data_IF_113077377025
#
_entry.id   IF_113077377025
#
_cell.length_a   1.000
_cell.length_b   1.000
_cell.length_c   1.000
_cell.angle_alpha   90.00
_cell.angle_beta   90.00
_cell.angle_gamma   90.00
#
_symmetry.space_group_name_H-M   'P 1'
#
loop_
_entity.id
_entity.type
_entity.pdbx_description
1 polymer ?
#
# COMPACT_ATOMS: atom_id res chain seq x y z
N UNK A 1 48.60 13.56 17.58
CA UNK A 1 47.74 13.41 17.94
C UNK A 1 46.82 14.94 17.37
N UNK A 2 46.37 14.83 15.92
CA UNK A 2 46.66 16.00 14.95
C UNK A 2 44.68 16.45 15.06
N UNK A 3 45.08 17.91 15.35
CA UNK A 3 44.00 18.26 14.86
C UNK A 3 43.13 18.51 13.90
N UNK A 4 42.42 17.28 14.08
CA UNK A 4 41.12 17.01 12.83
C UNK A 4 40.72 18.24 12.89
N UNK A 5 40.68 18.93 12.12
CA UNK A 5 40.31 20.40 11.84
C UNK A 5 38.50 20.31 12.25
N UNK A 6 37.61 21.65 12.64
CA UNK A 6 36.72 22.00 12.67
C UNK A 6 36.19 21.95 11.25
N UNK A 7 36.42 21.69 9.97
CA UNK A 7 36.34 21.54 8.59
C UNK A 7 36.15 20.24 8.26
N UNK A 8 36.76 19.47 8.63
CA UNK A 8 36.21 17.99 8.23
C UNK A 8 35.30 17.06 9.27
N UNK A 9 34.81 17.71 10.15
CA UNK A 9 33.42 17.89 10.84
C UNK A 9 32.43 18.59 10.55
N UNK A 10 32.68 19.48 9.67
CA UNK A 10 31.55 20.10 9.48
C UNK A 10 31.06 19.37 8.16
N UNK A 11 32.62 18.64 7.09
CA UNK A 11 32.45 18.42 6.00
C UNK A 11 31.41 17.43 6.09
N UNK A 12 31.68 16.51 7.02
CA UNK A 12 30.80 14.75 7.44
C UNK A 12 30.15 15.06 7.85
N UNK A 13 29.41 16.24 8.76
CA UNK A 13 27.95 16.16 9.03
C UNK A 13 27.03 16.76 7.73
N UNK A 14 27.45 17.48 6.66
CA UNK A 14 26.95 18.14 5.67
C UNK A 14 26.71 16.89 5.12
N UNK A 15 27.71 16.46 4.32
CA UNK A 15 27.72 14.82 3.42
C UNK A 15 26.37 14.01 4.43
N UNK A 16 26.34 13.56 6.02
CA UNK A 16 25.83 12.85 6.36
C UNK A 16 23.98 13.05 5.67
N UNK A 17 23.91 14.59 6.00
CA UNK A 17 22.84 15.13 5.62
C UNK A 17 21.94 15.17 4.32
N UNK A 18 23.01 15.11 3.66
CA UNK A 18 22.72 14.97 2.11
C UNK A 18 22.06 13.23 1.91
N UNK A 19 23.20 12.60 2.31
CA UNK A 19 23.19 11.09 2.44
C UNK A 19 21.37 11.13 2.90
N UNK A 20 21.07 11.46 3.85
CA UNK A 20 19.47 11.28 4.63
C UNK A 20 19.08 11.92 4.07
N UNK A 21 19.14 12.94 3.46
CA UNK A 21 18.18 13.85 2.42
C UNK A 21 17.24 12.63 1.07
N UNK A 22 18.45 12.47 0.48
CA UNK A 22 18.51 11.60 -0.65
C UNK A 22 17.92 10.78 -0.16
N UNK A 23 18.15 10.02 0.32
CA UNK A 23 17.39 8.51 0.58
C UNK A 23 16.12 8.13 1.32
N UNK A 24 15.71 9.65 2.46
CA UNK A 24 14.54 9.68 2.42
C UNK A 24 13.47 10.16 1.42
N UNK A 25 14.18 11.01 0.21
CA UNK A 25 13.47 10.69 -0.87
C UNK A 25 13.18 10.04 -1.63
N UNK A 26 14.29 9.68 -1.75
CA UNK A 26 14.23 8.10 -2.70
C UNK A 26 13.48 6.76 -2.27
N UNK A 27 13.32 6.41 -0.91
CA UNK A 27 12.26 5.78 -0.25
C UNK A 27 11.12 5.94 0.05
N UNK A 28 10.89 7.40 -0.05
CA UNK A 28 9.46 7.97 0.11
C UNK A 28 8.57 8.04 -1.31
N UNK A 29 9.38 8.15 -2.03
CA UNK A 29 8.93 8.86 -3.70
C UNK A 29 8.89 7.51 -4.21
N UNK A 30 9.81 6.64 -4.29
CA UNK A 30 10.06 5.41 -5.21
C UNK A 30 8.86 4.16 -4.65
N UNK A 31 9.07 4.23 -3.68
CA UNK A 31 8.07 3.20 -3.28
C UNK A 31 6.54 2.94 -3.79
N UNK A 32 5.99 3.32 -4.01
CA UNK A 32 4.49 3.36 -4.62
C UNK A 32 4.91 3.40 -6.13
N UNK A 33 5.87 3.27 -6.91
CA UNK A 33 6.24 3.57 -8.53
C UNK A 33 7.16 2.16 -8.68
N UNK A 34 7.51 1.62 -8.01
CA UNK A 34 8.30 0.33 -7.74
C UNK A 34 7.84 -1.53 -7.47
N UNK A 35 6.05 -1.15 -6.96
CA UNK A 35 5.63 -1.71 -6.00
C UNK A 35 4.85 -1.97 -7.32
N UNK A 36 5.39 -3.74 -7.91
CA UNK A 36 3.98 -4.52 -8.88
C UNK A 36 3.40 -5.81 -7.84
N UNK A 37 4.42 -6.24 -6.79
CA UNK A 37 3.90 -7.08 -5.58
C UNK A 37 4.62 -8.34 -6.57
N UNK A 38 5.11 -8.20 -7.26
CA UNK A 38 6.32 -9.77 -7.20
C UNK A 38 7.43 -9.06 -6.51
N UNK A 39 7.86 -9.70 -5.47
CA UNK A 39 8.85 -9.55 -4.63
C UNK A 39 10.20 -9.18 -5.59
N UNK A 40 10.56 -10.25 -6.87
CA UNK A 40 11.48 -10.75 -7.40
C UNK A 40 12.06 -9.34 -8.87
N UNK A 41 11.49 -8.59 -8.74
CA UNK A 41 10.95 -7.61 -9.74
C UNK A 41 12.06 -6.80 -9.91
N UNK A 42 13.00 -6.69 -10.76
CA UNK A 42 14.44 -5.80 -10.65
C UNK A 42 14.38 -4.31 -9.91
N UNK A 43 13.25 -3.86 -10.21
CA UNK A 43 13.00 -2.79 -9.48
C UNK A 43 12.22 -2.33 -7.90
N UNK A 44 11.56 -3.45 -7.60
CA UNK A 44 11.90 -3.83 -6.41
C UNK A 44 12.84 -3.98 -5.39
N UNK A 45 13.51 -5.04 -6.42
CA UNK A 45 15.03 -5.40 -5.50
C UNK A 45 15.90 -4.56 -5.12
N UNK A 46 15.76 -3.30 -6.25
CA UNK A 46 16.57 -1.94 -5.91
C UNK A 46 16.34 -1.39 -5.11
N UNK A 47 14.82 -1.39 -4.79
CA UNK A 47 14.39 -0.40 -3.86
C UNK A 47 14.57 -1.30 -2.41
N UNK A 48 14.42 -2.63 -2.51
CA UNK A 48 14.49 -3.14 -1.02
C UNK A 48 16.57 -2.83 -0.81
N UNK A 49 17.24 -2.76 -1.60
CA UNK A 49 18.95 -2.56 -1.26
C UNK A 49 19.22 -1.11 -1.18
N UNK A 50 17.91 -0.29 -1.43
CA UNK A 50 18.30 1.43 -0.81
C UNK A 50 17.81 0.64 0.66
N UNK A 51 16.69 0.18 0.60
CA UNK A 51 16.16 0.36 2.14
C UNK A 51 17.07 -0.37 3.06
N UNK A 52 18.11 -1.67 2.69
CA UNK A 52 19.28 -2.05 2.91
C UNK A 52 20.09 -1.09 3.59
N UNK A 53 20.70 -0.40 2.73
CA UNK A 53 22.03 1.06 2.75
C UNK A 53 21.12 1.88 3.83
N UNK A 54 19.90 2.35 3.58
CA UNK A 54 19.55 3.52 4.44
C UNK A 54 19.62 2.74 6.23
N UNK A 55 18.97 1.72 6.38
CA UNK A 55 19.35 0.71 7.90
C UNK A 55 20.69 0.87 8.39
N UNK A 56 21.61 0.49 7.49
CA UNK A 56 22.70 0.37 7.59
C UNK A 56 23.46 1.38 8.14
N UNK A 57 23.22 2.80 7.28
CA UNK A 57 23.94 3.75 7.39
C UNK A 57 23.36 4.30 8.97
N UNK A 58 22.10 3.89 9.36
CA UNK A 58 21.77 4.37 10.55
C UNK A 58 22.28 3.25 11.68
N UNK A 59 22.67 2.42 11.48
CA UNK A 59 23.35 1.25 12.21
C UNK A 59 24.35 1.74 12.53
N UNK A 60 25.67 1.89 10.87
CA UNK A 60 27.05 2.42 11.10
C UNK A 60 26.59 3.99 12.09
N UNK A 61 26.36 4.74 12.54
CA UNK A 61 26.05 6.38 12.93
C UNK A 61 25.46 6.20 14.46
N UNK A 62 24.66 5.09 14.74
CA UNK A 62 24.72 4.50 16.26
C UNK A 62 25.93 4.15 16.80
N UNK A 63 26.60 3.19 15.68
CA UNK A 63 27.84 2.53 16.55
C UNK A 63 29.06 3.02 16.73
N UNK A 64 28.97 4.60 15.51
CA UNK A 64 30.03 5.59 15.63
C UNK A 64 29.34 6.53 16.65
N UNK A 65 28.37 6.29 17.54
CA UNK A 65 28.05 7.37 18.47
C UNK A 65 27.37 8.70 18.35
N UNK A 66 27.14 8.40 16.80
CA UNK A 66 26.41 9.92 16.23
C UNK A 66 25.05 10.02 16.40
N UNK A 67 24.11 8.80 16.65
CA UNK A 67 22.56 8.74 17.54
C UNK A 67 22.79 8.86 18.89
N UNK A 68 22.29 9.64 19.19
CA UNK A 68 22.52 9.72 20.70
C UNK A 68 21.51 8.89 21.67
N UNK A 69 20.19 8.99 20.53
CA UNK A 69 19.27 8.12 21.40
C UNK A 69 18.30 7.06 20.08
N UNK A 70 18.69 6.14 20.17
CA UNK A 70 17.55 5.24 19.06
C UNK A 70 15.75 5.44 19.25
N UNK A 71 15.12 5.98 18.40
CA UNK A 71 13.57 6.44 18.45
C UNK A 71 12.87 5.20 18.12
N UNK A 72 12.17 4.66 18.86
CA UNK A 72 11.28 3.49 19.15
C UNK A 72 10.35 4.33 19.25
N UNK A 73 8.73 3.36 19.20
CA UNK A 73 7.26 3.73 19.08
C UNK A 73 7.19 2.60 19.43
N UNK A 74 5.92 2.77 20.47
CA UNK A 74 5.18 1.13 21.12
C UNK A 74 4.80 0.71 20.21
N UNK A 75 4.02 0.80 19.01
CA UNK A 75 3.12 0.37 17.79
C UNK A 75 4.64 -0.08 16.92
N UNK A 76 6.02 0.76 16.93
CA UNK A 76 7.21 -0.41 16.02
C UNK A 76 7.24 -1.05 16.81
N UNK A 77 7.48 -1.08 17.99
CA UNK A 77 7.86 -2.30 19.17
C UNK A 77 7.21 -3.90 18.93
N UNK A 78 5.47 -3.50 19.15
CA UNK A 78 4.63 -4.39 18.77
C UNK A 78 4.72 -5.06 17.28
N UNK A 79 5.13 -4.26 16.04
CA UNK A 79 5.32 -4.83 14.90
C UNK A 79 6.45 -5.68 14.80
N UNK A 80 7.33 -5.31 15.32
CA UNK A 80 9.01 -6.03 15.32
C UNK A 80 8.27 -7.63 16.08
N UNK A 81 7.57 -7.38 17.35
CA UNK A 81 7.23 -8.49 18.07
C UNK A 81 6.26 -9.30 17.19
N UNK A 82 5.45 -9.06 16.12
CA UNK A 82 4.53 -9.35 15.31
C UNK A 82 5.36 -10.30 14.08
N UNK A 83 6.62 -9.78 13.72
CA UNK A 83 7.27 -9.97 12.55
C UNK A 83 8.29 -11.13 13.02
N UNK A 84 8.54 -11.25 14.60
CA UNK A 84 9.71 -12.09 15.06
C UNK A 84 8.72 -13.38 14.98
N UNK A 85 7.50 -13.02 15.73
CA UNK A 85 6.58 -14.35 15.91
C UNK A 85 5.65 -14.87 14.70
N UNK A 86 6.01 -14.20 13.51
CA UNK A 86 6.29 -14.74 12.01
C UNK A 86 7.25 -16.05 11.69
N UNK A 87 8.46 -15.75 12.32
CA UNK A 87 9.49 -16.75 12.15
C UNK A 87 9.08 -18.81 11.69
N UNK A 88 8.04 -19.08 12.95
CA UNK A 88 7.65 -20.32 12.74
C UNK A 88 6.57 -20.59 11.96
N UNK A 89 6.20 -19.60 11.33
CA UNK A 89 5.24 -19.74 10.39
C UNK A 89 5.89 -19.61 9.11
N UNK A 90 7.26 -19.07 8.59
CA UNK A 90 8.08 -18.77 7.66
C UNK A 90 8.87 -20.27 7.15
N UNK A 91 9.30 -21.42 8.42
CA UNK A 91 9.86 -22.39 8.29
C UNK A 91 8.81 -23.54 7.87
N UNK A 92 7.60 -23.27 8.31
CA UNK A 92 6.29 -24.22 8.13
C UNK A 92 5.66 -23.86 6.56
N UNK A 93 6.00 -22.68 6.03
CA UNK A 93 5.32 -22.57 4.42
C UNK A 93 5.64 -23.76 3.87
N UNK A 94 4.62 -23.98 2.56
CA UNK A 94 4.29 -25.35 2.05
C UNK A 94 5.59 -24.83 0.63
N UNK A 95 6.29 -23.60 0.94
CA UNK A 95 7.32 -23.50 0.05
C UNK A 95 8.13 -21.97 0.58
N UNK A 96 9.03 -23.06 1.82
CA UNK A 96 10.08 -22.47 2.44
C UNK A 96 10.62 -21.37 1.92
N UNK A 97 10.92 -21.42 0.35
CA UNK A 97 11.79 -20.60 0.00
C UNK A 97 11.12 -18.60 -0.19
N UNK A 98 9.72 -19.00 -0.83
CA UNK A 98 8.66 -17.80 -0.81
C UNK A 98 8.15 -17.56 0.52
N UNK A 99 8.12 -18.41 1.53
CA UNK A 99 7.84 -17.86 2.99
C UNK A 99 8.98 -16.84 3.33
N UNK A 100 10.11 -17.51 3.30
CA UNK A 100 11.60 -16.85 3.18
C UNK A 100 11.31 -15.58 3.23
N UNK A 101 11.26 -15.39 1.99
CA UNK A 101 11.07 -14.24 0.81
C UNK A 101 10.18 -13.16 1.75
N UNK A 102 9.16 -13.87 1.57
CA UNK A 102 7.96 -12.60 2.46
C UNK A 102 8.16 -12.12 3.48
N UNK A 103 8.92 -12.89 4.54
CA UNK A 103 8.91 -12.82 5.75
C UNK A 103 9.92 -11.47 5.83
N UNK A 104 11.45 -11.84 5.40
CA UNK A 104 12.39 -10.69 4.99
C UNK A 104 11.91 -9.42 4.50
N UNK A 105 11.07 -9.94 3.17
CA UNK A 105 10.26 -8.05 2.53
C UNK A 105 9.57 -7.97 3.98
N UNK A 106 9.02 -8.34 5.09
CA UNK A 106 8.41 -7.88 6.34
C UNK A 106 9.03 -7.11 7.30
N UNK A 107 10.60 -7.71 7.53
CA UNK A 107 11.70 -7.12 8.39
C UNK A 107 12.20 -6.24 7.51
N UNK A 108 12.85 -6.11 6.07
CA UNK A 108 12.98 -4.84 5.59
C UNK A 108 12.12 -3.89 5.82
N UNK A 109 10.58 -3.64 5.35
CA UNK A 109 10.10 -2.97 6.00
C UNK A 109 9.84 -2.19 6.97
N UNK A 110 9.98 -3.15 7.73
CA UNK A 110 10.45 -2.59 9.42
C UNK A 110 11.37 -2.03 9.81
N UNK A 111 12.80 -2.37 8.66
CA UNK A 111 14.07 -1.75 8.84
C UNK A 111 13.51 -0.20 8.63
N UNK A 112 13.00 -0.22 7.45
CA UNK A 112 12.53 0.97 6.58
C UNK A 112 11.87 1.96 7.36
N UNK A 113 10.60 1.46 8.61
CA UNK A 113 9.87 2.25 9.57
C UNK A 113 10.92 3.09 10.31
N UNK A 114 11.82 1.95 10.97
CA UNK A 114 12.64 2.83 12.02
C UNK A 114 14.02 3.69 11.36
N UNK A 115 14.55 3.27 9.86
CA UNK A 115 15.16 4.20 9.53
C UNK A 115 14.42 5.72 9.70
N UNK A 116 13.32 5.75 9.02
CA UNK A 116 12.29 7.00 8.52
C UNK A 116 12.10 7.55 10.56
N UNK A 117 11.73 7.00 11.47
CA UNK A 117 11.92 7.86 12.75
C UNK A 117 13.22 8.43 12.99
N UNK A 118 14.31 7.40 13.04
CA UNK A 118 15.49 8.37 12.92
C UNK A 118 15.84 9.43 11.97
N UNK A 119 15.42 9.35 10.71
CA UNK A 119 16.14 10.73 9.59
C UNK A 119 14.95 11.44 9.56
N UNK A 120 13.66 11.06 9.78
CA UNK A 120 12.03 12.37 9.00
C UNK A 120 12.89 13.46 10.34
N UNK A 121 12.77 13.15 11.37
CA UNK A 121 12.42 14.65 12.65
C UNK A 121 13.42 16.13 12.11
N UNK A 122 12.84 17.13 11.95
CA UNK A 122 13.25 18.16 10.95
C UNK A 122 13.87 18.07 9.53
N UNK A 123 13.14 17.14 9.17
CA UNK A 123 12.80 16.83 7.54
C UNK A 123 11.53 16.43 7.24
N UNK A 124 10.34 16.82 7.84
CA UNK A 124 9.01 16.86 7.54
C UNK A 124 8.58 17.47 6.28
N UNK A 125 9.43 18.81 5.72
CA UNK A 125 8.68 19.39 4.37
C UNK A 125 9.22 18.46 3.38
N UNK A 126 10.80 17.54 3.77
CA UNK A 126 11.00 16.46 2.30
C UNK A 126 10.57 15.51 2.34
N UNK A 127 10.07 14.82 3.62
CA UNK A 127 9.14 14.29 3.72
C UNK A 127 7.40 14.07 2.67
N UNK A 128 7.52 15.31 3.12
CA UNK A 128 5.93 15.57 2.44
C UNK A 128 5.97 15.89 0.64
N UNK A 129 7.02 16.69 1.06
CA UNK A 129 7.55 16.55 -0.62
C UNK A 129 7.74 15.76 -1.93
N UNK A 130 8.26 14.40 -1.16
CA UNK A 130 8.50 13.19 -1.97
C UNK A 130 7.27 12.24 -1.93
N UNK A 131 6.18 12.39 -0.62
CA UNK A 131 4.91 11.82 -0.54
C UNK A 131 4.10 12.96 -1.90
N UNK A 132 4.15 13.57 -1.90
CA UNK A 132 3.60 14.51 -3.20
C UNK A 132 4.29 13.73 -4.76
N UNK A 133 5.35 14.13 -4.23
CA UNK A 133 6.18 13.65 -5.99
C UNK A 133 5.45 12.27 -6.50
N UNK A 134 5.64 11.05 -5.37
CA UNK A 134 5.48 9.84 -5.53
C UNK A 134 4.02 9.77 -6.20
N UNK A 135 3.01 9.84 -5.25
CA UNK A 135 1.60 10.31 -5.76
C UNK A 135 1.71 11.08 -7.17
N UNK A 136 1.95 12.06 -7.48
CA UNK A 136 2.11 12.39 -9.22
C UNK A 136 2.87 11.94 -9.71
N UNK A 137 3.89 11.22 -9.49
CA UNK A 137 4.26 9.83 -10.50
C UNK A 137 3.38 9.43 -10.42
N UNK A 138 2.68 8.58 -9.40
CA UNK A 138 2.04 7.41 -9.96
C UNK A 138 0.54 7.66 -10.75
N UNK A 139 -0.21 9.02 -10.55
CA UNK A 139 -1.03 10.19 -11.04
C UNK A 139 -0.97 9.06 -12.33
N UNK A 140 0.37 10.45 -12.84
CA UNK A 140 1.17 10.31 -14.41
C UNK A 140 0.84 8.99 -14.90
N UNK A 141 1.71 8.43 -14.18
CA UNK A 141 2.03 6.55 -14.57
C UNK A 141 0.59 5.72 -15.33
N UNK A 142 -0.71 5.78 -14.02
CA UNK A 142 -1.82 5.73 -14.15
C UNK A 142 -2.84 6.32 -15.33
N UNK A 143 -2.22 7.66 -15.20
CA UNK A 143 -3.25 8.69 -16.66
C UNK A 143 -2.35 7.72 -17.86
N UNK A 144 -0.91 7.27 -18.15
CA UNK A 144 -0.43 7.49 -18.84
C UNK A 144 -0.92 6.10 -19.52
N UNK A 145 -1.35 5.13 -18.60
CA UNK A 145 -1.53 3.64 -18.98
C UNK A 145 -2.85 4.02 -19.69
N UNK A 146 -3.71 4.45 -19.10
CA UNK A 146 -4.80 4.77 -19.83
C UNK A 146 -5.00 5.22 -21.11
N UNK A 147 -4.25 6.27 -21.59
CA UNK A 147 -4.04 7.08 -22.70
C UNK A 147 -3.27 5.67 -23.72
N UNK A 148 -2.30 5.12 -23.51
CA UNK A 148 -1.57 4.65 -24.17
C UNK A 148 -1.55 2.78 -24.38
N UNK A 149 -1.35 2.25 -23.02
CA UNK A 149 -1.28 1.02 -22.97
C UNK A 149 -2.94 0.13 -22.87
N UNK A 150 -3.65 0.57 -22.28
CA UNK A 150 -5.02 -0.33 -22.74
C UNK A 150 -5.58 0.09 -23.20
N UNK A 151 -5.68 0.99 -24.89
CA UNK A 151 -5.82 1.01 -26.13
C UNK A 151 -5.08 -0.14 -26.58
N UNK A 152 -3.69 0.07 -26.41
CA UNK A 152 -3.08 -1.16 -27.32
C UNK A 152 -3.50 -2.68 -26.70
N UNK A 153 -3.77 -3.08 -25.38
CA UNK A 153 -4.21 -4.15 -24.69
C UNK A 153 -5.51 -4.68 -25.55
N UNK A 154 -6.59 -3.77 -25.40
CA UNK A 154 -7.88 -3.85 -26.06
C UNK A 154 -7.77 -4.46 -27.35
N UNK A 155 -6.95 -3.27 -28.25
CA UNK A 155 -6.93 -3.88 -29.80
C UNK A 155 -6.20 -5.31 -29.76
N UNK A 156 -5.63 -5.85 -29.00
CA UNK A 156 -4.81 -7.24 -28.86
C UNK A 156 -5.51 -8.38 -28.28
N UNK A 157 -6.52 -8.12 -27.67
CA UNK A 157 -7.61 -8.92 -27.17
C UNK A 157 -8.45 -9.16 -28.08
N UNK A 158 -8.90 -7.71 -29.13
CA UNK A 158 -9.93 -7.52 -30.10
C UNK A 158 -9.24 -9.30 -31.28
N UNK A 159 -8.01 -9.13 -31.01
CA UNK A 159 -7.27 -10.17 -31.87
C UNK A 159 -6.78 -10.85 -31.89
N UNK A 160 -7.49 -11.52 -30.10
CA UNK A 160 -7.10 -12.58 -30.19
C UNK A 160 -5.59 -12.90 -29.08
N UNK A 161 -5.01 -11.99 -29.01
CA UNK A 161 -3.60 -12.19 -28.16
C UNK A 161 -3.44 -13.15 -27.33
N UNK A 162 -4.36 -12.96 -26.46
CA UNK A 162 -4.63 -13.35 -25.50
C UNK A 162 -5.36 -14.45 -24.70
N UNK A 163 -5.98 -15.02 -25.83
CA UNK A 163 -6.70 -16.21 -25.70
C UNK A 163 -5.64 -17.49 -25.17
N UNK A 164 -4.83 -17.43 -25.15
CA UNK A 164 -4.02 -18.61 -24.43
C UNK A 164 -3.99 -18.03 -22.78
N UNK A 165 -4.05 -16.75 -22.46
CA UNK A 165 -3.58 -16.54 -20.93
C UNK A 165 -4.27 -15.87 -20.35
N UNK A 166 -5.73 -15.92 -21.16
CA UNK A 166 -7.18 -15.49 -20.32
C UNK A 166 -7.58 -16.98 -19.87
N UNK A 167 -8.08 -16.58 -18.04
CA UNK A 167 -8.32 -17.52 -17.40
C UNK A 167 -10.22 -17.83 -18.01
N UNK A 168 -10.33 -19.28 -18.00
CA UNK A 168 -11.90 -19.26 -17.54
C UNK A 168 -12.38 -18.28 -17.39
N UNK A 169 -12.41 -17.92 -16.53
CA UNK A 169 -13.46 -16.14 -16.19
C UNK A 169 -13.34 -15.06 -16.77
N UNK A 170 -12.01 -14.87 -17.44
CA UNK A 170 -12.51 -13.44 -18.76
C UNK A 170 -12.02 -12.65 -17.65
N UNK A 171 -11.26 -12.67 -16.83
CA UNK A 171 -11.37 -11.78 -15.78
C UNK A 171 -9.63 -10.24 -16.49
N UNK A 172 -9.27 -10.65 -17.33
CA UNK A 172 -8.50 -9.88 -18.04
C UNK A 172 -9.26 -9.20 -19.28
N UNK A 173 -9.94 -9.72 -19.88
CA UNK A 173 -11.11 -9.21 -20.93
C UNK A 173 -11.29 -8.11 -19.80
N UNK A 174 -12.76 -8.19 -19.04
CA UNK A 174 -13.31 -7.34 -18.10
C UNK A 174 -12.29 -5.98 -17.49
N UNK A 175 -11.08 -6.82 -17.49
CA UNK A 175 -10.53 -5.58 -16.97
C UNK A 175 -9.86 -4.63 -17.70
N UNK A 176 -9.80 -5.17 -19.05
CA UNK A 176 -9.58 -3.90 -20.00
C UNK A 176 -10.71 -3.24 -20.67
N UNK A 177 -11.76 -4.08 -20.71
CA UNK A 177 -13.33 -3.83 -21.18
C UNK A 177 -13.63 -2.26 -19.94
N UNK A 178 -13.12 -2.81 -18.84
CA UNK A 178 -13.74 -1.64 -17.60
C UNK A 178 -12.77 -0.69 -17.13
N UNK A 179 -11.69 -0.77 -18.06
CA UNK A 179 -10.75 0.36 -18.38
C UNK A 179 -9.79 0.76 -17.32
N UNK A 180 -10.05 -0.32 -16.25
CA UNK A 180 -9.14 -0.39 -14.74
C UNK A 180 -7.76 0.43 -14.62
N UNK A 181 -7.72 1.47 -14.27
CA UNK A 181 -6.51 1.96 -13.84
C UNK A 181 -5.85 1.18 -13.24
N UNK A 182 -4.42 1.24 -12.65
CA UNK A 182 -4.23 0.67 -11.42
C UNK A 182 -2.52 0.99 -11.33
N UNK A 183 -2.08 2.27 -11.92
CA UNK A 183 -0.81 2.54 -12.32
C UNK A 183 0.73 1.58 -11.90
N UNK A 184 1.47 1.46 -11.04
CA UNK A 184 2.36 0.79 -11.01
C UNK A 184 2.35 -0.69 -10.29
N UNK A 185 0.89 -0.51 -9.61
CA UNK A 185 0.46 -1.52 -8.82
C UNK A 185 -0.20 -2.44 -9.90
N UNK A 186 0.09 -4.23 -9.82
CA UNK A 186 -1.07 -5.63 -10.35
C UNK A 186 -2.23 -5.44 -10.08
N UNK A 187 -3.06 -4.63 -9.10
CA UNK A 187 -3.84 -4.76 -8.84
C UNK A 187 -5.02 -3.24 -8.71
N UNK A 188 -5.94 -3.01 -9.03
CA UNK A 188 -6.96 -2.02 -9.11
C UNK A 188 -7.27 -1.51 -7.81
N UNK A 189 -7.37 -2.35 -6.84
CA UNK A 189 -7.97 -2.24 -5.52
C UNK A 189 -6.63 -2.03 -4.75
N UNK A 190 -5.50 -2.09 -4.80
CA UNK A 190 -4.54 -2.10 -4.25
C UNK A 190 -3.97 -0.26 -4.71
N UNK A 191 -4.24 -0.23 -6.26
CA UNK A 191 -4.27 1.21 -6.02
C UNK A 191 -5.09 2.53 -5.70
N UNK A 192 -5.91 1.86 -5.49
CA UNK A 192 -7.22 2.84 -4.90
C UNK A 192 -7.27 2.71 -3.42
N UNK A 193 -6.61 1.46 -2.87
CA UNK A 193 -6.14 1.84 -1.45
C UNK A 193 -4.83 2.70 -0.93
N UNK A 194 -4.05 2.45 -2.14
CA UNK A 194 -2.85 3.54 -1.89
C UNK A 194 -3.31 4.86 -1.70
N UNK A 195 -4.28 5.37 -2.51
CA UNK A 195 -5.04 6.70 -3.35
C UNK A 195 -5.77 6.95 -1.83
N UNK A 196 -6.56 6.17 -1.43
CA UNK A 196 -7.55 6.43 -0.17
C UNK A 196 -6.12 6.76 1.34
N UNK A 197 -5.55 5.80 1.03
CA UNK A 197 -3.89 6.27 2.59
C UNK A 197 -3.12 7.40 2.45
N UNK A 198 -3.02 7.34 1.41
CA UNK A 198 -1.70 9.06 1.01
C UNK A 198 -2.68 10.52 0.41
N UNK A 199 -4.23 10.48 -0.19
CA UNK A 199 -4.74 11.60 -0.58
C UNK A 199 -5.61 12.42 0.72
N UNK A 200 -5.62 12.03 1.74
CA UNK A 200 -6.65 12.56 2.51
C UNK A 200 -5.41 12.96 3.63
N UNK A 201 -4.24 12.45 4.19
CA UNK A 201 -3.42 12.61 5.16
C UNK A 201 -2.25 13.96 4.11
N UNK A 202 -2.22 13.57 3.23
CA UNK A 202 -1.77 14.94 2.23
C UNK A 202 -2.34 16.11 2.26
N UNK A 203 -4.06 16.27 1.87
CA UNK A 203 -4.40 17.41 1.40
C UNK A 203 -4.45 17.95 3.05
N UNK A 204 -4.96 16.92 3.84
CA UNK A 204 -5.11 17.92 5.43
C UNK A 204 -3.91 18.16 5.91
N UNK A 205 -2.43 17.72 5.61
CA UNK A 205 -1.07 18.49 5.97
C UNK A 205 -1.05 19.87 5.14
N UNK A 206 -1.61 19.88 4.03
CA UNK A 206 -1.15 20.79 2.97
C UNK A 206 -2.45 22.21 3.28
N UNK A 207 -3.06 21.82 4.05
CA UNK A 207 -4.37 22.98 4.22
C UNK A 207 -4.34 23.34 5.57
N UNK A 208 -3.73 22.33 6.38
CA UNK A 208 -3.68 22.30 8.49
C UNK A 208 -2.14 23.47 8.52
N UNK A 209 -0.99 22.65 8.05
CA UNK A 209 0.15 23.18 7.97
C UNK A 209 0.37 24.65 7.35
N UNK A 210 1.56 25.51 7.83
CA UNK A 210 1.46 26.98 6.80
C UNK A 210 2.42 26.54 5.55
N UNK A 211 1.64 25.99 4.92
CA UNK A 211 2.43 25.57 3.57
C UNK A 211 2.29 26.56 2.58
N UNK A 212 3.44 26.70 1.63
CA UNK A 212 3.32 27.92 0.99
C UNK A 212 2.24 27.19 -0.26
N UNK A 213 1.35 28.86 -0.92
CA UNK A 213 0.16 28.55 -1.70
C UNK A 213 0.70 27.37 -3.07
N UNK A 214 1.71 27.32 -3.51
CA UNK A 214 2.24 26.42 -4.41
C UNK A 214 2.09 24.98 -4.11
N UNK A 215 2.29 24.87 -3.30
CA UNK A 215 3.06 23.87 -2.08
C UNK A 215 1.12 22.80 -2.16
N UNK A 216 0.01 23.78 -1.24
CA UNK A 216 -1.62 23.45 -1.88
C UNK A 216 -1.62 23.54 -2.63
N UNK A 217 -1.65 24.50 -3.98
CA UNK A 217 -2.03 24.51 -5.36
C UNK A 217 -0.93 23.13 -5.90
N UNK A 218 -0.08 22.69 -5.84
CA UNK A 218 0.20 21.40 -6.74
C UNK A 218 -0.53 19.77 -6.10
N UNK A 219 -0.80 19.95 -4.64
CA UNK A 219 -1.10 18.88 -4.01
C UNK A 219 -2.75 19.04 -4.20
N UNK A 220 -3.30 19.88 -4.23
CA UNK A 220 -4.87 19.92 -4.60
C UNK A 220 -5.11 19.78 -6.23
N UNK A 221 -4.37 20.21 -7.04
CA UNK A 221 -4.56 19.16 -8.60
C UNK A 221 -3.72 17.93 -8.47
N UNK A 222 -2.92 17.41 -7.67
CA UNK A 222 -2.25 15.84 -7.60
C UNK A 222 -3.25 15.19 -7.10
N UNK A 223 -4.58 15.82 -5.99
CA UNK A 223 -5.66 15.00 -5.30
C UNK A 223 -6.80 15.17 -6.47
N UNK A 224 -6.91 15.92 -6.98
CA UNK A 224 -8.14 15.95 -8.50
C UNK A 224 -7.57 15.12 -9.62
N UNK A 225 -6.52 14.86 -9.67
CA UNK A 225 -6.11 14.02 -10.36
C UNK A 225 -6.61 12.21 -9.95
N UNK A 226 -5.92 12.43 -8.82
CA UNK A 226 -5.79 11.03 -8.32
C UNK A 226 -7.30 10.52 -7.70
N UNK A 227 -8.39 11.50 -7.43
CA UNK A 227 -9.82 11.21 -7.53
C UNK A 227 -10.15 10.95 -9.23
N UNK A 228 -9.69 11.48 -10.23
CA UNK A 228 -9.86 10.69 -11.24
C UNK A 228 -9.32 9.35 -11.32
N UNK A 229 -8.30 9.25 -11.11
CA UNK A 229 -7.32 7.81 -11.45
C UNK A 229 -8.40 7.16 -10.29
N UNK A 230 -8.88 7.22 -9.40
CA UNK A 230 -9.48 6.20 -8.24
C UNK A 230 -11.52 5.73 -8.67
N UNK A 231 -11.86 6.88 -9.55
CA UNK A 231 -12.77 6.68 -10.27
C UNK A 231 -12.59 5.83 -11.41
N UNK A 232 -11.50 5.90 -12.22
CA UNK A 232 -10.77 4.89 -12.75
C UNK A 232 -10.46 3.42 -12.35
N UNK A 233 -9.87 3.46 -11.41
CA UNK A 233 -9.66 2.09 -11.12
C UNK A 233 -11.17 1.06 -10.33
N UNK A 234 -12.58 1.76 -10.30
CA UNK A 234 -13.21 1.11 -10.40
C UNK A 234 -13.60 0.01 -8.85
N UNK A 235 -12.86 0.21 -7.87
CA UNK A 235 -12.94 -0.32 -6.66
C UNK A 235 -13.97 -0.38 -5.92
N UNK A 236 -14.41 -1.49 -6.32
CA UNK A 236 -15.84 -1.45 -5.07
C UNK A 236 -15.18 -1.75 -3.61
N UNK A 237 -14.18 -2.49 -3.39
CA UNK A 237 -13.73 -2.78 -2.19
C UNK A 237 -13.33 -0.78 -1.24
N UNK A 238 -12.42 0.00 -1.81
CA UNK A 238 -12.18 0.62 -1.78
C UNK A 238 -12.90 1.92 -1.35
N UNK A 239 -14.01 2.02 -2.07
CA UNK A 239 -15.49 3.09 -1.94
C UNK A 239 -16.13 2.51 -0.69
N UNK A 240 -16.02 0.96 -0.68
CA UNK A 240 -16.79 0.78 0.74
C UNK A 240 -15.99 1.12 2.27
N UNK A 241 -13.74 1.25 1.52
CA UNK A 241 -13.01 1.18 2.77
C UNK A 241 -13.93 2.77 3.22
N UNK A 242 -13.70 3.70 2.75
CA UNK A 242 -13.88 5.71 2.45
C UNK A 242 -15.35 5.34 2.94
N UNK A 243 -16.16 4.43 2.57
CA UNK A 243 -17.70 5.06 3.05
C UNK A 243 -17.84 4.59 4.61
N UNK A 244 -16.95 3.30 5.02
CA UNK A 244 -17.08 2.64 6.85
C UNK A 244 -15.95 3.94 7.02
N UNK A 245 -14.61 4.33 6.84
CA UNK A 245 -14.08 5.09 7.32
C UNK A 245 -14.48 6.48 7.98
N UNK A 246 -15.35 7.26 6.80
CA UNK A 246 -16.23 8.29 6.93
C UNK A 246 -17.11 7.97 7.96
N UNK A 247 -17.85 7.21 8.04
CA UNK A 247 -19.34 6.98 8.67
C UNK A 247 -18.47 6.97 10.29
N UNK A 248 -17.45 5.94 10.68
CA UNK A 248 -16.85 6.08 11.72
C UNK A 248 -16.05 7.14 12.17
N UNK A 249 -15.47 8.26 11.24
CA UNK A 249 -15.25 9.87 11.68
C UNK A 249 -16.01 10.44 12.11
N UNK A 250 -17.23 10.35 11.33
CA UNK A 250 -18.56 11.39 11.88
C UNK A 250 -18.64 10.91 13.42
N UNK A 251 -18.98 9.84 13.22
CA UNK A 251 -19.82 9.20 14.75
C UNK A 251 -18.74 9.52 16.15
N UNK A 252 -17.47 9.23 15.50
CA UNK A 252 -16.88 10.06 16.56
C UNK A 252 -16.43 11.62 16.80
N UNK A 253 -16.29 12.55 15.75
CA UNK A 253 -16.61 14.01 15.75
C UNK A 253 -18.00 14.45 16.42
N UNK A 254 -18.91 13.77 15.96
CA UNK A 254 -20.72 14.85 15.95
C UNK A 254 -20.85 13.78 17.18
N UNK A 255 -21.35 14.95 18.18
CA UNK A 255 -21.64 14.98 19.41
C UNK A 255 -23.32 14.96 19.83
N UNK A 256 -23.85 15.28 18.53
CA UNK A 256 -25.60 15.60 18.79
C UNK A 256 -26.13 14.33 17.99
N UNK A 257 -27.32 14.43 17.53
CA UNK A 257 -28.29 13.60 17.11
C UNK A 257 -28.01 13.20 15.70
N UNK A 258 -27.40 13.86 15.07
CA UNK A 258 -27.17 13.77 13.67
C UNK A 258 -25.99 12.55 13.47
N UNK A 259 -25.18 12.26 14.56
CA UNK A 259 -24.13 11.77 14.33
C UNK A 259 -24.75 10.03 13.87
N UNK A 260 -25.73 9.56 14.75
CA UNK A 260 -26.41 8.85 13.91
C UNK A 260 -27.07 8.58 12.40
N UNK A 261 -26.29 9.58 11.63
CA UNK A 261 -27.18 9.26 10.35
C UNK A 261 -26.60 8.35 9.43
N UNK A 262 -24.84 8.19 9.62
CA UNK A 262 -24.31 7.28 8.53
C UNK A 262 -25.14 5.81 8.93
N UNK A 263 -25.35 5.60 10.55
CA UNK A 263 -26.35 4.50 10.51
C UNK A 263 -27.40 4.57 9.98
N UNK A 264 -28.50 5.19 9.76
CA UNK A 264 -29.45 5.07 9.18
C UNK A 264 -29.48 4.91 7.57
N UNK A 265 -28.09 5.68 7.07
CA UNK A 265 -27.95 5.61 5.57
C UNK A 265 -27.55 4.25 5.24
N UNK A 266 -26.56 3.73 5.83
CA UNK A 266 -26.39 1.93 5.71
C UNK A 266 -27.70 1.36 5.51
N UNK A 267 -28.26 1.08 7.39
CA UNK A 267 -29.79 0.36 7.38
C UNK A 267 -31.16 0.54 5.83
N UNK A 268 -30.48 2.04 5.27
CA UNK A 268 -31.17 2.15 4.47
C UNK A 268 -31.06 1.53 2.91
N UNK A 269 -29.57 1.53 2.81
CA UNK A 269 -28.79 0.93 1.41
C UNK A 269 -29.06 -0.47 1.60
N UNK A 270 -28.68 -0.81 2.95
CA UNK A 270 -28.85 -2.67 3.21
C UNK A 270 -30.28 -2.92 2.78
N UNK A 271 -31.51 -2.24 2.95
CA UNK A 271 -32.73 -2.23 2.77
C UNK A 271 -33.45 -2.31 1.40
N UNK A 272 -32.76 -1.37 0.72
CA UNK A 272 -32.28 -0.94 -0.98
C UNK A 272 -32.21 -2.56 -1.11
N UNK A 273 -31.02 -2.67 -1.23
CA UNK A 273 -30.14 -3.51 -1.63
C UNK A 273 -31.72 -5.29 -1.44
N UNK A 274 -31.72 -5.44 -0.53
CA UNK A 274 -32.47 -6.34 0.25
C UNK A 274 -33.90 -6.76 -0.57
N UNK A 275 -34.00 -5.24 -1.03
CA UNK A 275 -35.80 -4.96 -1.76
C UNK A 275 -35.74 -5.06 -3.17
N UNK A 276 -34.75 -4.67 -3.41
CA UNK A 276 -34.10 -4.82 -5.07
C UNK A 276 -33.38 -5.75 -5.73
N UNK A 277 -33.59 -7.00 -5.99
CA UNK A 277 -32.56 -7.59 -7.01
C UNK A 277 -31.58 -7.88 -7.93
N UNK A 278 -32.13 -6.34 -8.81
CA UNK A 278 -31.20 -5.77 -9.67
C UNK A 278 -30.39 -5.09 -9.21
N UNK A 279 -30.41 -4.65 -8.12
CA UNK A 279 -29.19 -3.91 -7.55
C UNK A 279 -28.16 -5.12 -6.92
N UNK A 280 -28.61 -6.05 -6.41
CA UNK A 280 -27.92 -7.47 -6.24
C UNK A 280 -26.77 -8.04 -7.21
N UNK A 281 -27.78 -8.44 -8.03
CA UNK A 281 -27.04 -9.40 -9.26
C UNK A 281 -25.82 -8.93 -9.81
N UNK A 282 -25.40 -7.71 -9.83
CA UNK A 282 -24.14 -7.30 -10.59
C UNK A 282 -22.69 -7.63 -9.30
N UNK A 283 -23.58 -7.57 -8.18
CA UNK A 283 -22.60 -7.93 -6.92
C UNK A 283 -22.09 -9.53 -6.34
N UNK A 284 -23.29 -10.30 -7.21
CA UNK A 284 -23.05 -11.62 -6.65
C UNK A 284 -22.06 -12.55 -6.67
N UNK A 285 -21.27 -12.23 -8.17
CA UNK A 285 -20.15 -13.12 -9.16
C UNK A 285 -19.20 -13.08 -7.93
N UNK A 286 -18.80 -11.43 -7.77
CA UNK A 286 -17.90 -10.76 -7.12
C UNK A 286 -18.14 -11.20 -5.64
N UNK A 287 -19.31 -11.06 -4.23
CA UNK A 287 -19.64 -11.75 -3.24
C UNK A 287 -19.20 -12.74 -2.52
N UNK A 288 -19.62 -13.63 -3.71
CA UNK A 288 -19.42 -15.26 -3.63
C UNK A 288 -18.12 -15.73 -3.47
N UNK A 289 -17.09 -15.62 -4.75
CA UNK A 289 -15.56 -15.43 -4.49
C UNK A 289 -14.94 -14.78 -3.44
N UNK A 290 -15.63 -13.76 -3.06
CA UNK A 290 -15.01 -13.25 -1.58
C UNK A 290 -15.63 -14.15 -0.29
N UNK A 291 -17.06 -14.49 -0.38
CA UNK A 291 -17.47 -15.49 0.60
C UNK A 291 -16.84 -16.78 0.44
N UNK A 292 -16.30 -17.30 -0.73
CA UNK A 292 -15.42 -18.39 -1.19
C UNK A 292 -14.21 -18.20 -0.03
N UNK A 293 -13.43 -17.04 -0.14
CA UNK A 293 -11.99 -16.91 -0.04
C UNK A 293 -12.23 -16.52 1.13
N UNK A 294 -13.19 -16.23 2.34
CA UNK A 294 -13.69 -16.07 3.61
C UNK A 294 -13.87 -17.34 4.18
N UNK A 295 -14.30 -18.43 3.49
CA UNK A 295 -14.61 -19.76 4.25
C UNK A 295 -13.66 -20.52 4.45
N UNK A 296 -12.98 -20.60 3.19
CA UNK A 296 -11.89 -21.37 2.72
C UNK A 296 -10.46 -20.83 4.07
N UNK A 297 -10.46 -19.51 4.08
CA UNK A 297 -9.51 -18.75 4.85
C UNK A 297 -10.01 -19.56 6.51
N UNK A 298 -11.16 -19.41 6.61
CA UNK A 298 -11.81 -19.21 7.95
C UNK A 298 -11.32 -20.79 8.31
N UNK A 299 -11.71 -22.21 7.53
CA UNK A 299 -11.37 -23.09 7.99
C UNK A 299 -10.22 -23.94 7.79
N UNK A 300 -9.61 -23.15 7.22
CA UNK A 300 -7.69 -23.39 7.55
C UNK A 300 -7.22 -23.06 8.67
N UNK A 301 -7.87 -21.80 9.18
CA UNK A 301 -7.56 -21.31 10.08
C UNK A 301 -7.75 -22.64 11.60
N UNK A 302 -9.29 -22.74 11.21
CA UNK A 302 -10.02 -23.89 12.21
C UNK A 302 -9.09 -24.71 11.94
N UNK A 303 -8.19 -25.66 11.29
CA UNK A 303 -7.64 -26.62 11.16
C UNK A 303 -5.99 -26.57 12.18
N UNK A 304 -5.88 -25.19 11.99
CA UNK A 304 -4.59 -24.84 12.71
C UNK A 304 -4.25 -23.36 13.49
N UNK A 305 -5.28 -23.03 14.39
CA UNK A 305 -5.37 -22.24 14.74
C UNK A 305 -4.28 -21.22 15.56
N UNK A 306 -3.36 -22.38 16.06
CA UNK A 306 -1.95 -21.47 16.59
C UNK A 306 -1.16 -21.36 16.14
N UNK A 307 -0.41 -22.55 15.13
CA UNK A 307 0.30 -23.36 14.51
C UNK A 307 0.63 -22.36 12.99
N UNK A 308 -0.63 -22.29 12.26
CA UNK A 308 -0.81 -21.68 10.93
C UNK A 308 -1.10 -22.73 9.98
N UNK A 309 -0.74 -22.64 9.09
CA UNK A 309 -0.51 -23.13 7.83
C UNK A 309 1.13 -23.00 7.13
N UNK A 310 1.37 -21.98 7.60
CA UNK A 310 2.55 -21.07 7.37
C UNK A 310 2.89 -20.09 6.34
N UNK A 311 3.32 -19.02 5.99
CA UNK A 311 3.11 -17.87 5.07
C UNK A 311 3.11 -18.65 3.85
N UNK A 312 2.31 -17.95 2.84
CA UNK A 312 1.80 -18.09 1.56
C UNK A 312 1.32 -19.17 1.40
N UNK A 313 0.63 -20.10 2.41
CA UNK A 313 0.50 -21.50 2.23
C UNK A 313 -1.00 -21.52 1.45
N UNK A 314 -1.89 -20.12 1.47
CA UNK A 314 -3.32 -20.19 1.20
C UNK A 314 -3.27 -20.56 -0.02
N UNK A 315 -2.76 -19.64 -1.06
CA UNK A 315 -3.03 -20.08 -2.64
C UNK A 315 -2.86 -21.77 -2.99
N UNK A 316 -1.95 -22.44 -1.81
CA UNK A 316 -1.78 -24.00 -2.26
C UNK A 316 -2.94 -24.57 -1.94
N UNK A 317 -3.45 -24.47 -0.39
CA UNK A 317 -4.55 -24.98 0.68
C UNK A 317 -5.92 -24.60 0.04
N UNK A 318 -6.05 -23.44 -0.15
CA UNK A 318 -7.70 -23.16 -0.48
C UNK A 318 -8.65 -24.04 -1.69
N UNK A 319 -7.71 -24.43 -2.56
CA UNK A 319 -8.86 -24.84 -3.94
C UNK A 319 -9.35 -26.43 -3.03
N UNK A 320 -8.89 -26.97 -1.54
CA UNK A 320 -9.57 -28.05 -1.04
C UNK A 320 -10.31 -27.13 -0.12
N UNK A 321 -9.77 -26.54 0.48
CA UNK A 321 -10.82 -25.85 1.71
C UNK A 321 -11.53 -24.82 1.37
N UNK A 322 -12.34 -24.09 0.06
CA UNK A 322 -13.14 -23.76 -0.63
C UNK A 322 -14.14 -24.65 -0.63
N UNK A 323 -15.40 -23.74 -1.12
CA UNK A 323 -16.71 -24.51 -1.10
C UNK A 323 -16.65 -24.76 -3.07
N UNK A 324 -17.09 -25.33 -3.17
CA UNK A 324 -17.17 -26.03 -4.93
C UNK A 324 -18.22 -25.26 -5.55
N UNK A 325 -18.97 -23.82 -5.27
CA UNK A 325 -19.12 -22.81 -5.71
C UNK A 325 -18.38 -21.60 -5.66
N UNK A 326 -17.85 -21.52 -5.21
CA UNK A 326 -16.67 -20.06 -5.07
C UNK A 326 -15.55 -20.78 -6.17
#
# INVERSE_FOLDING_TARGET
MVERSASDAALLASIRERVHATLLVLLIALRPLVWDGDPTQPANLAYLVLAVIAVSVVVIEGWAGSVSSWRWTFSGALFALIVAALIPACVRSPLPMEGGALWLMLAVHLGLAFYLMQALPGRERLAFAALAAGLVGEVLVAHGQRLWVLPGMAAASANGEFAAIETVGGDLAERIANGGVYGTFTLANTFAAYLVLVVPPLLVSAWTRSADRWSRAVVTLAAGLAAWSFVGASSKGAVLAIAIASSMGWVIVRRDRWRWLPLALVAVALSALALRPALWEPMQASTRVRAGYWLGASTLIAERPIAGHGIGAFPTLAPAAMPLWA
#
